data_IF_838736297468
#
_entry.id   IF_838736297468
#
_cell.length_a   1.000
_cell.length_b   1.000
_cell.length_c   1.000
_cell.angle_alpha   90.00
_cell.angle_beta   90.00
_cell.angle_gamma   90.00
#
_symmetry.space_group_name_H-M   'P 1'
#
loop_
_entity.id
_entity.type
_entity.pdbx_description
1 polymer ?
#
# COMPACT_ATOMS: atom_id res chain seq x y z
N UNK A 1 20.00 -7.63 -9.02
CA UNK A 1 18.49 -7.85 -9.02
C UNK A 1 18.24 -8.67 -7.74
N UNK A 2 17.62 -7.45 -6.43
CA UNK A 2 17.64 -8.03 -5.96
C UNK A 2 16.42 -9.55 -5.51
N UNK A 3 16.53 -9.82 -4.76
CA UNK A 3 15.62 -11.03 -4.05
C UNK A 3 14.47 -10.72 -3.89
N UNK A 4 14.43 -9.87 -2.85
CA UNK A 4 13.15 -9.55 -2.07
C UNK A 4 12.01 -9.03 -3.00
N UNK A 5 12.79 -8.04 -3.75
CA UNK A 5 11.44 -7.53 -4.41
C UNK A 5 10.74 -8.56 -5.91
N UNK A 6 11.83 -9.81 -6.31
CA UNK A 6 11.50 -10.66 -7.15
C UNK A 6 10.07 -11.28 -6.12
N UNK A 7 10.74 -11.72 -5.21
CA UNK A 7 9.82 -12.97 -3.59
C UNK A 7 8.18 -11.34 -3.48
N UNK A 8 8.28 -10.03 -3.57
CA UNK A 8 7.16 -9.41 -3.05
C UNK A 8 6.26 -9.30 -4.43
N UNK A 9 7.17 -9.17 -5.96
CA UNK A 9 6.29 -9.09 -7.03
C UNK A 9 5.85 -10.54 -7.62
N UNK A 10 6.43 -11.64 -6.85
CA UNK A 10 5.87 -13.27 -6.98
C UNK A 10 4.34 -13.37 -6.23
N UNK A 11 4.34 -12.68 -4.84
CA UNK A 11 3.28 -12.58 -4.20
C UNK A 11 2.25 -11.75 -4.32
N UNK A 12 2.62 -11.07 -5.21
CA UNK A 12 1.94 -9.61 -5.96
C UNK A 12 0.99 -10.62 -7.32
N UNK A 13 1.61 -11.33 -8.08
CA UNK A 13 1.71 -12.34 -9.02
C UNK A 13 0.13 -13.06 -8.75
N UNK A 14 0.35 -13.60 -7.61
CA UNK A 14 -0.33 -14.84 -7.09
C UNK A 14 -1.39 -14.17 -6.48
N UNK A 15 -1.78 -13.13 -5.28
CA UNK A 15 -2.74 -12.06 -4.96
C UNK A 15 -3.37 -11.93 -6.43
N UNK A 16 -2.88 -11.79 -7.73
CA UNK A 16 -3.69 -10.81 -9.10
C UNK A 16 -4.52 -12.46 -9.45
N UNK A 17 -3.83 -13.28 -9.59
CA UNK A 17 -4.19 -14.81 -9.73
C UNK A 17 -5.20 -15.27 -9.18
N UNK A 18 -5.53 -15.38 -7.52
CA UNK A 18 -6.43 -15.29 -6.64
C UNK A 18 -7.55 -14.87 -7.05
N UNK A 19 -7.21 -13.12 -7.07
CA UNK A 19 -8.73 -12.15 -7.40
C UNK A 19 -9.27 -12.33 -8.92
N UNK A 20 -8.26 -12.48 -9.49
CA UNK A 20 -8.92 -12.67 -10.94
C UNK A 20 -10.15 -14.04 -10.91
N UNK A 21 -9.33 -15.29 -10.50
CA UNK A 21 -10.27 -16.63 -10.29
C UNK A 21 -11.71 -16.05 -9.44
N UNK A 22 -11.40 -16.04 -8.60
CA UNK A 22 -12.86 -15.23 -7.68
C UNK A 22 -13.36 -14.13 -8.07
N UNK A 23 -13.46 -13.27 -9.14
CA UNK A 23 -13.78 -12.27 -9.75
C UNK A 23 -13.95 -11.00 -8.65
N UNK A 24 -12.74 -10.94 -8.26
CA UNK A 24 -12.85 -9.56 -7.47
C UNK A 24 -11.53 -8.61 -8.05
N UNK A 25 -11.29 -7.88 -7.68
CA UNK A 25 -10.38 -6.57 -8.32
C UNK A 25 -9.17 -7.38 -7.50
N UNK A 26 -7.96 -7.36 -8.55
CA UNK A 26 -6.48 -7.34 -8.33
C UNK A 26 -5.79 -6.45 -7.74
N UNK A 27 -6.53 -4.91 -7.63
CA UNK A 27 -5.56 -3.55 -7.58
C UNK A 27 -6.47 -3.26 -6.30
N UNK A 28 -5.70 -2.89 -5.49
CA UNK A 28 -6.23 -2.10 -4.37
C UNK A 28 -7.59 -0.86 -4.49
N UNK A 29 -8.90 -1.04 -3.77
CA UNK A 29 -9.56 -0.34 -3.72
C UNK A 29 -9.56 0.91 -3.57
N UNK A 30 -9.83 2.02 -4.02
CA UNK A 30 -9.71 3.81 -4.10
C UNK A 30 -11.05 4.13 -3.46
N UNK A 31 -10.38 4.78 -2.23
CA UNK A 31 -11.63 5.48 -1.82
C UNK A 31 -12.42 6.49 -2.52
N UNK A 32 -11.66 7.24 -3.41
CA UNK A 32 -13.05 8.23 -4.09
C UNK A 32 -13.19 7.61 -5.25
N UNK A 33 -13.14 6.36 -5.52
CA UNK A 33 -14.42 6.08 -6.81
C UNK A 33 -15.65 5.70 -5.93
N UNK A 34 -16.03 6.54 -4.80
CA UNK A 34 -17.09 6.25 -3.96
C UNK A 34 -17.70 7.84 -4.18
N UNK A 35 -18.74 8.01 -4.95
CA UNK A 35 -19.35 9.27 -4.69
C UNK A 35 -19.55 9.64 -3.86
N UNK A 36 -20.52 9.42 -2.70
CA UNK A 36 -20.96 9.74 -1.69
C UNK A 36 -19.90 10.63 -0.73
N UNK A 37 -18.54 9.21 -0.98
CA UNK A 37 -17.79 9.66 0.32
C UNK A 37 -16.96 11.11 0.09
N UNK A 38 -16.57 11.26 -1.54
CA UNK A 38 -15.95 12.36 -2.16
C UNK A 38 -16.68 13.72 -1.88
N UNK A 39 -18.00 13.60 -1.91
CA UNK A 39 -18.79 14.98 -1.92
C UNK A 39 -19.47 15.50 -0.87
N UNK A 40 -19.21 14.77 0.63
CA UNK A 40 -20.15 15.12 1.74
C UNK A 40 -19.67 14.84 3.11
N UNK A 41 -18.36 14.88 3.40
CA UNK A 41 -17.66 14.32 4.35
C UNK A 41 -16.87 15.38 5.26
N UNK A 42 -16.78 16.02 6.49
CA UNK A 42 -15.98 16.68 7.22
C UNK A 42 -15.10 15.89 7.17
N UNK A 43 -13.64 16.77 7.03
CA UNK A 43 -12.31 16.06 7.49
C UNK A 43 -11.56 16.42 8.55
N UNK A 44 -11.11 15.50 9.61
CA UNK A 44 -10.47 16.25 10.39
C UNK A 44 -9.05 15.62 10.43
N UNK A 45 -8.59 17.02 10.64
CA UNK A 45 -6.64 15.90 11.16
C UNK A 45 -6.51 15.44 12.46
N UNK A 46 -5.88 14.38 12.31
CA UNK A 46 -5.88 13.79 13.63
C UNK A 46 -4.46 13.64 14.12
N UNK A 47 -3.68 14.53 13.36
CA UNK A 47 -2.43 14.37 13.83
C UNK A 47 -1.42 13.28 13.41
N UNK A 48 -0.07 12.60 14.26
CA UNK A 48 0.57 11.74 13.89
C UNK A 48 0.07 10.38 15.08
N UNK A 49 -0.65 9.41 14.49
CA UNK A 49 -0.54 8.42 15.38
C UNK A 49 0.00 6.88 14.73
N UNK A 50 0.11 5.66 15.46
CA UNK A 50 0.03 4.67 14.96
C UNK A 50 -0.78 3.84 15.18
N UNK A 51 -0.83 3.33 13.68
CA UNK A 51 -2.08 2.69 12.67
C UNK A 51 -1.72 1.13 12.37
N UNK A 52 -2.67 0.14 12.92
CA UNK A 52 -2.49 -1.24 12.39
C UNK A 52 -2.38 -1.72 11.27
N UNK A 53 -1.72 -2.39 10.91
CA UNK A 53 -1.03 -2.18 8.99
C UNK A 53 -1.68 -2.88 8.37
N UNK A 54 -3.06 -4.07 9.35
CA UNK A 54 -4.14 -4.63 8.45
C UNK A 54 -4.77 -4.36 8.33
N UNK A 55 -5.50 -2.70 8.60
CA UNK A 55 -6.76 -2.22 8.62
C UNK A 55 -6.27 -0.71 7.32
N UNK A 56 -4.67 -1.06 6.78
CA UNK A 56 -4.49 -0.27 5.36
C UNK A 56 -5.02 -1.00 4.06
N UNK A 57 -6.17 -0.78 3.90
CA UNK A 57 -6.75 -1.56 2.18
C UNK A 57 -6.83 -0.95 1.07
N UNK A 58 -6.69 -0.06 0.95
CA UNK A 58 -6.41 1.07 -0.44
C UNK A 58 -5.44 1.93 -0.45
N UNK A 59 -6.04 2.91 -1.48
CA UNK A 59 -5.72 4.24 -1.68
C UNK A 59 -6.67 5.30 -1.59
N UNK A 60 -6.75 6.65 -1.32
CA UNK A 60 -7.22 7.25 -1.04
C UNK A 60 -8.05 7.59 -2.52
N UNK A 61 -6.71 8.30 -3.38
CA UNK A 61 -6.94 8.68 -4.85
C UNK A 61 -6.77 7.42 -6.09
N UNK A 62 -7.21 7.58 -7.14
CA UNK A 62 -7.06 6.83 -8.37
C UNK A 62 -5.67 7.59 -8.25
N UNK A 63 -4.92 6.35 -8.16
CA UNK A 63 -3.89 6.41 -9.23
C UNK A 63 -3.58 6.48 -10.77
N UNK A 64 -2.57 7.05 -11.10
CA UNK A 64 -2.75 6.97 -12.79
C UNK A 64 -2.22 5.36 -13.34
N UNK A 65 -1.48 4.88 -12.40
CA UNK A 65 -0.81 3.62 -12.61
C UNK A 65 -1.13 2.31 -11.38
N UNK A 66 -1.13 0.88 -12.00
CA UNK A 66 -1.43 0.40 -11.13
C UNK A 66 -0.29 -0.66 -10.42
N UNK A 67 0.65 -0.24 -10.07
CA UNK A 67 1.56 0.20 -9.47
C UNK A 67 1.75 -1.22 -7.97
N UNK A 68 0.72 -1.34 -7.33
CA UNK A 68 0.32 -2.35 -6.87
C UNK A 68 -0.74 -3.20 -7.20
N UNK A 69 -0.40 -4.76 -6.26
CA UNK A 69 -1.87 -5.62 -5.81
C UNK A 69 -2.50 -5.46 -4.90
N UNK A 70 -3.62 -6.19 -4.89
CA UNK A 70 -4.78 -5.71 -3.56
C UNK A 70 -4.41 -6.35 -2.36
N UNK A 71 -2.96 -6.52 -2.44
CA UNK A 71 -2.19 -6.92 -1.34
C UNK A 71 -1.25 -6.16 -0.54
N UNK A 72 -1.01 -5.20 -1.49
CA UNK A 72 0.58 -3.94 -1.69
C UNK A 72 1.29 -4.79 -2.17
N UNK A 73 1.48 -5.45 -2.85
CA UNK A 73 2.78 -6.20 -3.27
C UNK A 73 3.49 -5.53 -4.83
N UNK A 74 4.09 -5.27 -5.07
CA UNK A 74 4.64 -4.23 -6.29
C UNK A 74 4.18 -5.02 -7.68
N UNK A 75 3.62 -4.51 -8.50
CA UNK A 75 3.40 -5.32 -9.95
C UNK A 75 4.69 -5.06 -11.13
N UNK A 76 4.97 -3.99 -10.59
CA UNK A 76 6.16 -3.12 -11.56
C UNK A 76 7.12 -3.81 -11.79
N UNK A 77 7.18 -3.50 -13.03
CA UNK A 77 8.88 -4.54 -13.56
C UNK A 77 10.05 -4.10 -12.99
N UNK A 78 10.85 -5.33 -13.08
CA UNK A 78 12.26 -5.27 -11.71
C UNK A 78 13.18 -4.60 -11.98
N UNK A 79 13.04 -4.01 -13.00
CA UNK A 79 14.25 -2.88 -13.68
C UNK A 79 14.28 -1.57 -13.83
N UNK A 80 12.75 -1.44 -13.54
CA UNK A 80 11.77 -0.33 -12.94
C UNK A 80 12.15 1.09 -12.23
N UNK A 81 12.30 1.80 -12.43
CA UNK A 81 13.01 2.91 -11.60
C UNK A 81 12.17 2.74 -9.56
N UNK A 82 10.86 1.88 -9.82
CA UNK A 82 9.90 2.00 -8.76
C UNK A 82 10.28 0.77 -8.04
N UNK A 83 11.34 -0.14 -9.08
CA UNK A 83 11.43 -1.32 -8.06
C UNK A 83 13.06 -1.08 -7.51
N UNK A 84 13.38 -0.18 -7.97
CA UNK A 84 14.66 0.16 -7.50
C UNK A 84 14.27 0.99 -6.00
N UNK A 85 13.51 1.95 -5.98
CA UNK A 85 13.23 2.71 -4.74
C UNK A 85 12.57 2.18 -3.59
N UNK A 86 11.62 0.71 -4.11
CA UNK A 86 11.28 -0.18 -3.29
C UNK A 86 12.10 -0.98 -2.78
N UNK A 87 12.98 -1.80 -2.67
CA UNK A 87 14.15 -2.79 -2.61
C UNK A 87 15.15 -1.33 -1.57
N UNK A 88 15.40 -0.70 -1.95
CA UNK A 88 16.46 0.43 -1.33
C UNK A 88 14.99 0.33 -0.17
N UNK A 89 14.10 1.18 -0.06
CA UNK A 89 13.32 1.36 0.91
C UNK A 89 13.62 -0.01 1.90
N UNK A 90 13.14 -1.23 1.36
CA UNK A 90 13.14 -2.40 2.01
C UNK A 90 14.61 -2.90 3.07
N UNK A 91 15.87 -2.07 2.16
CA UNK A 91 16.81 -2.06 3.03
C UNK A 91 16.72 -1.51 3.94
N UNK A 92 16.25 -0.05 4.06
CA UNK A 92 16.93 0.63 4.97
C UNK A 92 15.47 0.45 6.01
N UNK A 93 14.68 -0.33 5.40
CA UNK A 93 13.90 -0.99 6.59
C UNK A 93 13.84 -2.02 7.71
N UNK A 94 14.90 -2.98 6.87
CA UNK A 94 15.82 -3.76 8.00
C UNK A 94 16.91 -3.31 9.10
N UNK A 95 17.19 -2.01 8.65
CA UNK A 95 18.26 -1.52 9.53
C UNK A 95 17.47 -0.34 10.61
N UNK A 96 16.13 0.35 9.96
CA UNK A 96 15.83 1.54 10.96
C UNK A 96 14.53 1.19 10.82
N UNK A 97 13.87 0.21 10.37
CA UNK A 97 12.16 0.59 10.58
C UNK A 97 11.68 1.60 9.56
N UNK A 98 10.21 1.72 9.34
CA UNK A 98 9.39 2.87 8.96
C UNK A 98 10.30 4.54 9.76
N UNK A 99 10.55 5.24 9.04
CA UNK A 99 10.84 6.54 9.52
C UNK A 99 9.99 7.49 9.56
N UNK A 100 9.68 7.68 8.05
CA UNK A 100 9.05 8.84 7.81
C UNK A 100 7.27 7.91 8.13
N UNK A 101 6.21 8.77 8.51
CA UNK A 101 5.12 9.11 8.79
C UNK A 101 4.16 8.44 6.66
N UNK A 102 3.30 7.69 7.06
CA UNK A 102 2.61 7.62 5.53
C UNK A 102 1.49 8.75 6.21
N UNK A 103 0.48 8.85 4.79
CA UNK A 103 -0.56 9.70 5.34
C UNK A 103 -1.67 9.10 4.56
N UNK A 104 -2.59 9.41 5.73
CA UNK A 104 -3.84 8.28 5.03
C UNK A 104 -5.51 8.87 5.09
N UNK A 105 -6.29 8.11 4.67
CA UNK A 105 -7.98 8.69 5.32
C UNK A 105 -8.19 7.26 5.81
N UNK A 106 -9.14 7.31 6.63
CA UNK A 106 -10.04 6.32 7.83
C UNK A 106 -11.41 6.49 7.28
N UNK A 107 -11.70 5.64 6.86
CA UNK A 107 -13.46 5.54 6.91
C UNK A 107 -13.96 4.03 7.40
N UNK A 108 -14.91 3.77 7.44
CA UNK A 108 -15.40 2.63 8.63
C UNK A 108 -14.29 1.72 8.94
N UNK A 109 -13.62 1.92 9.95
CA UNK A 109 -12.58 2.03 10.09
C UNK A 109 -11.63 1.01 9.59
N UNK A 110 -11.32 1.43 8.46
CA UNK A 110 -10.16 0.87 7.69
C UNK A 110 -9.49 2.32 6.99
N UNK A 111 -8.13 1.99 6.18
CA UNK A 111 -7.44 3.17 5.89
C UNK A 111 -6.83 3.05 4.73
N UNK A 112 -7.18 4.55 3.90
CA UNK A 112 -6.90 4.70 2.77
C UNK A 112 -5.58 5.31 2.24
N UNK A 113 -4.68 4.99 1.83
CA UNK A 113 -3.16 5.43 1.48
C UNK A 113 -3.32 6.68 0.83
N UNK A 114 -3.10 8.10 1.26
CA UNK A 114 -2.83 9.36 0.43
C UNK A 114 -1.23 9.27 -0.48
N UNK A 115 -0.37 9.03 1.13
CA UNK A 115 1.07 9.24 0.95
C UNK A 115 1.61 8.03 1.65
N UNK A 116 2.71 7.51 0.86
CA UNK A 116 3.34 6.64 1.12
C UNK A 116 2.89 5.39 1.00
N UNK A 117 2.78 4.63 -0.33
CA UNK A 117 1.96 3.52 -0.58
C UNK A 117 3.80 2.49 -0.53
N UNK A 118 4.84 3.16 -0.71
CA UNK A 118 5.66 2.10 -0.70
C UNK A 118 6.53 1.39 0.34
N UNK A 119 5.57 2.92 1.50
CA UNK A 119 6.06 2.09 2.67
C UNK A 119 5.18 0.79 3.98
N UNK A 120 3.99 1.09 3.44
CA UNK A 120 2.84 0.39 3.34
C UNK A 120 3.04 -1.08 2.79
N UNK A 121 3.62 -0.93 1.11
CA UNK A 121 3.82 -2.54 1.22
C UNK A 121 5.63 -2.89 1.67
N UNK A 122 6.36 -2.37 1.68
CA UNK A 122 7.56 -2.72 2.85
C UNK A 122 7.16 -3.18 4.10
N UNK A 123 6.17 -2.71 4.48
CA UNK A 123 5.84 -2.92 6.14
C UNK A 123 4.82 -4.14 5.87
N UNK A 124 4.43 -4.40 5.23
CA UNK A 124 3.38 -5.55 4.63
C UNK A 124 3.90 -7.01 4.90
N UNK A 125 5.01 -6.60 3.69
CA UNK A 125 5.88 -7.60 3.28
C UNK A 125 7.43 -7.72 4.41
N UNK A 126 7.47 -6.87 5.09
CA UNK A 126 8.42 -7.20 6.21
C UNK A 126 8.10 -8.06 7.46
N UNK A 127 6.26 -7.81 7.24
CA UNK A 127 5.61 -8.30 8.61
C UNK A 127 5.08 -7.33 9.60
N UNK A 128 5.02 -5.80 9.55
CA UNK A 128 4.77 -5.11 10.49
C UNK A 128 3.35 -5.26 11.25
N UNK A 129 3.09 -5.01 12.55
CA UNK A 129 2.01 -5.22 12.72
C UNK A 129 1.50 -3.72 12.50
N UNK A 130 2.19 -2.42 12.80
CA UNK A 130 1.57 -1.41 12.98
C UNK A 130 2.99 -0.22 12.48
N UNK A 131 2.53 0.99 11.95
CA UNK A 131 2.96 1.60 10.90
C UNK A 131 2.61 3.03 11.23
N UNK A 132 3.24 4.36 11.49
CA UNK A 132 3.23 6.10 11.69
C UNK A 132 2.38 6.47 10.68
N UNK A 133 1.42 7.18 11.12
CA UNK A 133 0.92 7.82 10.20
C UNK A 133 0.42 9.02 10.84
#
# INVERSE_FOLDING_TARGET
MRSDYKAAKRLAEEAVAEARKNNTSPYLPVLDANEEINNSLKVVKLGLIELPVDRIIGNKEQGRNNAFANNFMPLLEEASEFAIKWWKLYDSFLEEGIRDAIIVYEYMNDYYVQEGNKRVSVSKYGGMEFILA
#
